data_IF_548191330663
#
_entry.id   IF_548191330663
#
_cell.length_a   1.000
_cell.length_b   1.000
_cell.length_c   1.000
_cell.angle_alpha   90.00
_cell.angle_beta   90.00
_cell.angle_gamma   90.00
#
_symmetry.space_group_name_H-M   'P 1'
#
loop_
_entity.id
_entity.type
_entity.pdbx_description
1 polymer ?
#
# COMPACT_ATOMS: atom_id res chain seq x y z
N UNK A 1 -32.82 36.19 -26.63
CA UNK A 1 -31.50 35.95 -25.95
C UNK A 1 -31.41 34.60 -25.16
N UNK A 2 -30.58 33.75 -25.68
CA UNK A 2 -30.33 32.22 -25.31
C UNK A 2 -29.73 32.25 -24.50
N UNK A 3 -30.53 31.39 -23.73
CA UNK A 3 -29.88 30.82 -22.30
C UNK A 3 -29.58 29.62 -22.87
N UNK A 4 -28.05 29.54 -22.72
CA UNK A 4 -27.50 28.35 -22.90
C UNK A 4 -27.23 27.85 -21.39
N UNK A 5 -27.92 26.92 -21.35
CA UNK A 5 -27.58 26.39 -19.63
C UNK A 5 -26.14 25.74 -19.29
N UNK A 6 -25.05 26.41 -18.61
CA UNK A 6 -24.73 25.86 -17.73
C UNK A 6 -24.24 24.33 -17.36
N UNK A 7 -24.01 23.58 -18.26
CA UNK A 7 -23.43 22.43 -17.54
C UNK A 7 -21.92 22.14 -16.47
N UNK A 8 -22.82 22.21 -15.27
CA UNK A 8 -21.36 22.28 -14.24
C UNK A 8 -21.34 21.10 -14.70
N UNK A 9 -19.62 20.49 -15.03
CA UNK A 9 -19.22 19.29 -15.39
C UNK A 9 -19.03 19.03 -13.86
N UNK A 10 -19.65 18.59 -13.04
CA UNK A 10 -19.37 17.77 -11.86
C UNK A 10 -17.99 16.55 -12.47
N UNK A 11 -16.89 16.80 -12.27
CA UNK A 11 -15.70 16.11 -12.41
C UNK A 11 -16.24 14.80 -11.71
N UNK A 12 -15.99 13.73 -12.15
CA UNK A 12 -16.83 12.11 -11.65
C UNK A 12 -15.78 12.15 -10.28
N UNK A 13 -15.92 11.92 -9.25
CA UNK A 13 -15.27 11.42 -7.60
C UNK A 13 -14.06 10.88 -7.90
N UNK A 14 -12.80 11.17 -8.05
CA UNK A 14 -11.96 10.89 -8.52
C UNK A 14 -11.36 9.58 -7.89
N UNK A 15 -11.55 7.94 -9.02
CA UNK A 15 -11.11 7.03 -8.32
C UNK A 15 -9.82 7.04 -7.81
N UNK A 16 -9.84 6.15 -6.81
CA UNK A 16 -8.92 6.02 -5.58
C UNK A 16 -8.75 4.48 -6.20
N UNK A 17 -7.48 3.81 -6.78
CA UNK A 17 -7.37 2.42 -7.46
C UNK A 17 -7.40 2.83 -8.66
N UNK A 18 -6.23 1.35 -9.46
CA UNK A 18 -5.87 1.23 -10.78
C UNK A 18 -5.04 -0.34 -10.84
N UNK A 19 -4.75 -0.28 -11.77
CA UNK A 19 -4.10 -1.72 -12.29
C UNK A 19 -3.08 -1.79 -11.52
N UNK A 20 -2.51 -2.66 -11.22
CA UNK A 20 -1.30 -2.79 -10.45
C UNK A 20 -0.66 -4.53 -10.66
N UNK A 21 0.61 -4.79 -10.76
CA UNK A 21 1.54 -6.11 -10.62
C UNK A 21 2.84 -6.10 -9.70
N UNK A 22 2.48 -6.58 -8.21
CA UNK A 22 3.56 -6.22 -7.30
C UNK A 22 3.95 -7.81 -7.29
N UNK A 23 4.69 -8.05 -6.47
CA UNK A 23 5.30 -9.37 -5.67
C UNK A 23 5.10 -8.84 -4.29
N UNK A 24 4.84 -10.07 -3.58
CA UNK A 24 4.54 -10.20 -2.12
C UNK A 24 5.65 -10.74 -1.69
N UNK A 25 5.70 -10.61 -0.38
CA UNK A 25 7.33 -10.79 0.41
C UNK A 25 7.53 -13.06 0.10
N UNK A 26 6.87 -13.56 -0.23
CA UNK A 26 7.06 -15.35 -0.68
C UNK A 26 7.49 -15.00 -2.04
N UNK A 27 7.48 -14.00 -2.92
CA UNK A 27 7.76 -14.09 -4.03
C UNK A 27 6.46 -14.21 -4.97
N UNK A 28 5.26 -13.90 -4.82
CA UNK A 28 3.97 -14.43 -5.42
C UNK A 28 3.42 -13.00 -6.33
N UNK A 29 3.29 -13.24 -7.23
CA UNK A 29 2.50 -12.12 -7.77
C UNK A 29 0.99 -11.96 -7.64
N UNK A 30 1.09 -10.47 -7.32
CA UNK A 30 -0.51 -9.91 -6.52
C UNK A 30 -0.54 -8.17 -7.34
N UNK A 31 -2.04 -9.03 -7.93
CA UNK A 31 -2.20 -7.50 -8.75
C UNK A 31 -3.88 -7.30 -8.24
N UNK A 32 -4.40 -6.04 -8.81
CA UNK A 32 -5.51 -5.61 -8.62
C UNK A 32 -6.73 -6.43 -9.02
N UNK A 33 -6.85 -7.31 -9.45
CA UNK A 33 -8.16 -8.67 -9.16
C UNK A 33 -7.99 -9.37 -7.98
N UNK A 34 -6.72 -9.59 -7.58
CA UNK A 34 -6.63 -10.22 -5.96
C UNK A 34 -7.45 -9.37 -5.37
N UNK A 35 -7.64 -8.05 -5.06
CA UNK A 35 -8.43 -7.09 -4.37
C UNK A 35 -9.95 -7.68 -4.67
N UNK A 36 -10.62 -8.31 -5.67
CA UNK A 36 -12.32 -8.59 -5.60
C UNK A 36 -12.50 -9.78 -4.93
N UNK A 37 -13.80 -9.55 -4.60
CA UNK A 37 -14.69 -10.49 -3.78
C UNK A 37 -14.17 -10.40 -2.20
N UNK A 38 -13.51 -9.58 -1.56
CA UNK A 38 -12.95 -9.55 -0.58
C UNK A 38 -12.78 -8.17 0.11
N UNK A 39 -13.39 -7.61 1.52
CA UNK A 39 -12.74 -6.30 1.78
C UNK A 39 -10.91 -6.56 1.95
N UNK A 40 -10.48 -5.51 1.89
CA UNK A 40 -9.29 -5.37 1.21
C UNK A 40 -8.56 -4.31 2.23
N UNK A 41 -8.12 -4.25 3.24
CA UNK A 41 -7.13 -3.31 3.82
C UNK A 41 -5.70 -3.15 3.37
N UNK A 42 -5.36 -1.54 2.94
CA UNK A 42 -4.19 -1.37 1.57
C UNK A 42 -3.80 -0.33 3.24
N UNK A 43 -2.40 -0.51 3.23
CA UNK A 43 -1.61 0.66 3.93
C UNK A 43 0.09 0.62 3.50
N UNK A 44 0.02 2.11 2.75
CA UNK A 44 1.03 2.25 2.53
C UNK A 44 2.44 2.41 3.31
N UNK A 45 3.47 1.76 3.01
CA UNK A 45 4.84 2.58 4.06
C UNK A 45 5.86 1.70 3.44
N UNK A 46 7.45 1.75 4.28
CA UNK A 46 8.37 1.17 4.09
C UNK A 46 9.37 0.65 5.48
N UNK A 47 10.15 -0.13 5.44
CA UNK A 47 11.11 -1.13 5.86
C UNK A 47 11.67 0.13 7.15
N UNK A 48 12.32 0.98 6.31
CA UNK A 48 13.05 1.69 7.39
C UNK A 48 12.35 2.91 8.18
N UNK A 49 10.61 2.87 8.17
CA UNK A 49 10.11 3.56 8.92
C UNK A 49 9.85 3.01 10.49
N UNK A 50 10.84 4.13 11.57
CA UNK A 50 11.13 3.81 12.91
C UNK A 50 9.75 3.37 13.80
N UNK A 51 8.57 4.07 13.62
CA UNK A 51 7.89 4.50 14.88
C UNK A 51 6.01 4.26 13.88
N UNK A 52 5.94 5.49 12.66
CA UNK A 52 3.87 5.03 12.02
C UNK A 52 4.05 3.75 11.71
N UNK A 53 4.91 3.55 10.58
CA UNK A 53 4.76 2.18 10.25
C UNK A 53 4.62 0.79 11.19
N UNK A 54 5.49 0.31 12.01
CA UNK A 54 5.40 -0.74 12.89
C UNK A 54 3.83 -0.33 13.78
N UNK A 55 3.79 0.88 14.58
CA UNK A 55 2.28 1.28 14.75
C UNK A 55 1.63 0.75 14.17
N UNK A 56 1.09 1.25 12.99
CA UNK A 56 0.44 0.68 11.93
C UNK A 56 0.02 -0.54 11.63
N UNK A 57 0.90 -1.48 11.57
CA UNK A 57 0.87 -2.61 11.46
C UNK A 57 0.66 -3.60 12.47
N UNK A 58 1.18 -3.12 13.31
CA UNK A 58 0.56 -3.51 15.09
C UNK A 58 -0.85 -3.35 15.08
N UNK A 59 -1.63 -1.93 15.42
CA UNK A 59 -3.37 -2.16 15.01
C UNK A 59 -3.98 -3.48 13.56
N UNK A 60 -2.96 -3.29 12.43
CA UNK A 60 -3.65 -3.93 11.86
C UNK A 60 -3.92 -5.69 12.31
N UNK A 61 -2.57 -5.97 12.47
CA UNK A 61 -2.59 -7.63 13.30
C UNK A 61 -3.66 -7.57 14.57
N UNK A 62 -3.95 -6.70 15.49
CA UNK A 62 -4.80 -6.48 16.48
C UNK A 62 -6.45 -6.88 15.87
N UNK A 63 -6.67 -5.84 14.78
CA UNK A 63 -7.72 -6.09 14.18
C UNK A 63 -7.87 -7.73 13.54
N UNK A 64 -7.03 -7.81 12.46
CA UNK A 64 -6.96 -9.64 11.75
C UNK A 64 -6.88 -10.79 13.27
N UNK A 65 -6.42 -10.22 14.57
CA UNK A 65 -6.52 -11.44 15.48
C UNK A 65 -7.84 -11.40 15.80
N UNK A 66 -8.74 -10.04 15.83
CA UNK A 66 -10.05 -9.64 16.95
C UNK A 66 -10.97 -10.57 15.62
N UNK A 67 -10.66 -10.53 14.55
CA UNK A 67 -11.65 -10.87 13.37
C UNK A 67 -11.35 -12.73 13.76
N UNK A 68 -10.60 -13.33 14.53
CA UNK A 68 -10.49 -14.72 14.41
C UNK A 68 -10.66 -15.11 12.63
N UNK A 69 -11.31 -16.41 12.97
CA UNK A 69 -11.63 -17.26 11.82
C UNK A 69 -11.84 -16.50 10.42
N UNK A 70 -12.29 -15.45 10.51
CA UNK A 70 -12.90 -14.11 9.56
C UNK A 70 -11.60 -13.13 9.05
N UNK A 71 -10.34 -13.59 9.34
CA UNK A 71 -9.16 -13.06 8.85
C UNK A 71 -8.96 -13.49 7.44
N UNK A 72 -9.05 -14.72 7.34
CA UNK A 72 -9.64 -15.52 6.13
C UNK A 72 -9.91 -14.41 4.98
N UNK A 73 -11.08 -14.23 5.54
CA UNK A 73 -11.87 -13.19 4.46
C UNK A 73 -11.87 -11.97 3.90
N UNK A 74 -10.87 -11.68 4.55
CA UNK A 74 -10.13 -10.29 4.17
C UNK A 74 -8.73 -9.96 3.46
N UNK A 75 -7.93 -9.43 3.35
CA UNK A 75 -7.13 -8.74 2.20
C UNK A 75 -6.53 -7.50 3.20
N UNK A 76 -5.16 -7.83 3.58
CA UNK A 76 -4.37 -6.80 4.30
C UNK A 76 -2.79 -6.60 3.35
N UNK A 77 -2.96 -5.79 3.13
CA UNK A 77 -1.65 -5.36 2.37
C UNK A 77 -0.92 -4.02 2.51
N UNK A 78 0.40 -4.18 3.05
CA UNK A 78 1.73 -3.45 3.20
C UNK A 78 1.75 -2.84 1.88
N UNK A 79 1.86 -1.64 1.42
CA UNK A 79 2.82 -1.54 -0.22
C UNK A 79 3.85 -0.88 0.60
N UNK A 80 4.95 -1.06 -0.68
CA UNK A 80 6.11 -0.41 -0.46
C UNK A 80 6.15 0.73 -1.22
N UNK A 81 6.74 2.24 -0.13
CA UNK A 81 6.72 3.21 -0.95
C UNK A 81 8.24 4.08 -1.38
N UNK A 82 8.94 2.99 -0.90
CA UNK A 82 10.77 2.66 -1.10
C UNK A 82 11.28 1.58 -1.51
N UNK A 83 10.72 1.62 -3.06
CA UNK A 83 11.27 0.42 -4.09
C UNK A 83 13.19 0.15 -3.77
N UNK A 84 13.75 1.11 -3.67
CA UNK A 84 14.89 0.92 -3.49
C UNK A 84 15.97 0.07 -2.34
N UNK A 85 14.68 0.14 -1.16
CA UNK A 85 15.56 -0.60 -0.46
C UNK A 85 14.73 -1.76 0.13
N UNK A 86 13.04 -1.70 -0.35
CA UNK A 86 12.15 -2.44 0.23
C UNK A 86 12.11 -3.88 -1.29
N UNK A 87 12.91 -4.92 -1.02
CA UNK A 87 12.66 -5.92 -1.33
C UNK A 87 11.84 -7.02 -0.91
N UNK A 88 11.48 -8.87 -1.62
CA UNK A 88 10.17 -9.83 -1.17
C UNK A 88 11.11 -10.17 0.58
N UNK A 89 12.67 -10.13 0.58
CA UNK A 89 13.10 -10.65 2.04
C UNK A 89 13.44 -9.80 3.10
N UNK A 90 13.78 -8.36 2.27
CA UNK A 90 13.23 -7.43 3.51
C UNK A 90 12.27 -7.24 4.02
N UNK A 91 10.96 -7.23 2.91
CA UNK A 91 9.36 -6.92 3.85
C UNK A 91 9.23 -8.17 4.53
N UNK A 92 9.63 -9.35 3.98
CA UNK A 92 9.26 -10.82 4.60
C UNK A 92 10.08 -10.70 6.59
N UNK A 93 11.60 -9.47 6.61
CA UNK A 93 12.20 -9.95 7.64
C UNK A 93 11.43 -8.78 8.65
N UNK A 94 10.99 -8.03 8.13
CA UNK A 94 9.68 -6.56 8.29
C UNK A 94 8.55 -7.28 8.66
N UNK A 95 7.44 -8.12 8.08
CA UNK A 95 7.02 -8.31 8.40
C UNK A 95 6.03 -9.43 9.53
N UNK A 96 7.98 -9.86 9.65
CA UNK A 96 7.82 -11.54 10.61
C UNK A 96 7.58 -11.10 11.85
N UNK A 97 7.55 -10.11 12.69
CA UNK A 97 6.59 -10.02 13.42
C UNK A 97 5.03 -9.39 14.50
N UNK A 98 4.49 -10.07 12.99
CA UNK A 98 3.37 -9.20 12.43
C UNK A 98 2.60 -10.09 12.33
N UNK A 99 1.15 -9.89 12.15
CA UNK A 99 -0.25 -11.14 11.86
C UNK A 99 0.13 -12.12 10.58
N UNK A 100 0.40 -13.15 10.18
CA UNK A 100 0.61 -13.61 9.22
C UNK A 100 -0.45 -13.77 7.80
N UNK A 101 -1.41 -13.11 8.00
CA UNK A 101 -2.40 -12.76 7.10
C UNK A 101 -1.84 -11.58 6.40
N UNK A 102 -0.99 -10.63 6.85
CA UNK A 102 -0.25 -9.13 6.13
C UNK A 102 0.51 -9.84 4.96
N UNK A 103 0.39 -9.36 4.07
CA UNK A 103 1.10 -9.08 2.79
C UNK A 103 2.05 -8.20 2.06
N UNK A 104 3.62 -7.99 2.44
CA UNK A 104 4.02 -6.63 2.24
C UNK A 104 4.01 -7.34 0.42
N UNK A 105 4.30 -6.19 -0.23
CA UNK A 105 4.11 -5.66 -1.29
C UNK A 105 5.03 -4.68 -2.10
N UNK A 106 5.92 -5.45 -2.82
CA UNK A 106 6.96 -4.69 -3.73
C UNK A 106 6.94 -4.49 -5.40
N UNK A 107 7.70 -4.00 -5.89
CA UNK A 107 7.96 -4.06 -7.21
C UNK A 107 8.59 -2.87 -7.64
N UNK A 108 9.15 -3.25 -9.18
CA UNK A 108 9.99 -2.14 -10.05
C UNK A 108 9.94 -0.41 -9.10
N UNK A 109 10.71 0.37 -9.30
CA UNK A 109 10.17 1.59 -9.17
C UNK A 109 9.43 1.75 -9.59
N UNK A 110 9.35 2.10 -11.51
CA UNK A 110 8.46 2.35 -12.11
C UNK A 110 7.09 2.06 -12.09
N UNK A 111 6.54 0.45 -11.52
CA UNK A 111 5.62 0.19 -11.10
C UNK A 111 5.10 0.81 -10.08
N UNK A 112 5.57 0.53 -9.14
CA UNK A 112 5.37 1.60 -7.65
C UNK A 112 4.50 2.67 -7.82
N UNK A 113 5.89 3.45 -8.43
CA UNK A 113 5.37 4.66 -9.16
C UNK A 113 3.90 5.02 -9.22
N UNK A 114 3.96 4.38 -10.31
CA UNK A 114 2.26 4.23 -11.10
C UNK A 114 1.22 3.69 -9.88
N UNK A 115 1.46 2.67 -9.17
CA UNK A 115 0.57 2.35 -7.77
C UNK A 115 0.07 3.30 -6.73
N UNK A 116 1.21 4.66 -6.77
CA UNK A 116 0.93 5.27 -5.80
C UNK A 116 0.48 6.36 -6.18
N UNK A 117 0.56 6.75 -7.76
CA UNK A 117 -1.01 7.44 -8.35
C UNK A 117 -1.95 7.23 -8.63
N UNK A 118 -2.19 6.06 -8.90
CA UNK A 118 -3.50 5.41 -8.98
C UNK A 118 -4.10 5.62 -7.55
N UNK A 119 -3.58 5.14 -6.80
CA UNK A 119 -3.64 5.23 -5.05
C UNK A 119 -3.64 6.71 -4.08
N UNK A 120 -3.28 7.09 -5.22
CA UNK A 120 -3.46 9.19 -4.34
C UNK A 120 -2.37 8.94 -3.70
N UNK A 121 -1.82 8.36 -3.15
CA UNK A 121 -0.61 8.56 -2.33
C UNK A 121 0.80 9.37 -2.78
N UNK A 122 0.83 9.88 -1.69
CA UNK A 122 1.77 11.04 -1.69
C UNK A 122 3.38 10.54 -0.86
N UNK A 123 4.32 10.21 -1.75
CA UNK A 123 5.53 9.29 -1.26
C UNK A 123 7.02 10.43 -1.43
N UNK A 124 7.59 10.67 -0.56
CA UNK A 124 8.88 11.44 -0.98
C UNK A 124 10.15 11.10 -0.13
N UNK A 125 10.91 10.82 -1.34
CA UNK A 125 12.55 10.79 -0.54
C UNK A 125 12.91 11.93 0.07
N UNK A 126 13.67 12.30 1.50
CA UNK A 126 13.84 13.22 2.50
C UNK A 126 15.60 12.79 2.54
N UNK A 127 16.25 13.23 2.69
CA UNK A 127 17.58 13.41 2.85
C UNK A 127 17.90 13.86 4.45
N UNK A 128 18.31 12.73 4.96
CA UNK A 128 18.84 12.90 6.11
C UNK A 128 20.37 13.62 6.30
N UNK A 129 20.75 14.00 7.41
CA UNK A 129 22.10 14.65 7.99
C UNK A 129 23.35 13.62 8.16
N UNK A 130 23.30 12.23 7.70
CA UNK A 130 24.17 11.51 8.05
C UNK A 130 24.35 10.88 6.41
N UNK A 131 23.56 10.76 5.38
CA UNK A 131 23.92 10.77 4.33
C UNK A 131 23.00 9.68 3.65
N UNK A 132 22.28 9.14 4.45
CA UNK A 132 20.69 8.62 4.72
C UNK A 132 19.50 8.83 4.21
N UNK A 133 18.76 8.43 3.79
CA UNK A 133 17.50 9.26 3.57
C UNK A 133 16.05 8.15 4.08
N UNK A 134 14.98 8.77 4.49
CA UNK A 134 13.66 8.49 4.92
C UNK A 134 12.50 8.47 3.81
N UNK A 135 11.49 8.54 3.76
CA UNK A 135 10.33 8.67 3.30
C UNK A 135 9.43 9.27 3.57
N UNK A 136 8.51 10.46 3.28
CA UNK A 136 7.53 11.54 3.54
C UNK A 136 6.33 10.71 2.77
#
# INVERSE_FOLDING_TARGET
FLIMGGGRNIAAPAAIGGPFQLTDQSGAVVTEQSLQGRPTLIFFGFTHCPDVCPTSLFEISEVLRAMGKDADSVNAYFISVDPERDNPATMKDYLSSFDPHLKGLTGDPEVLAKVLTEYRVYAKKVPLKDGDYTMD
#
